data_IF_157986145702
#
_entry.id   IF_157986145702
#
_cell.length_a   1.000
_cell.length_b   1.000
_cell.length_c   1.000
_cell.angle_alpha   90.00
_cell.angle_beta   90.00
_cell.angle_gamma   90.00
#
_symmetry.space_group_name_H-M   'P 1'
#
loop_
_entity.id
_entity.type
_entity.pdbx_description
1 polymer ?
#
# COMPACT_ATOMS: atom_id res chain seq x y z
N UNK A 1 -21.93 -6.23 -0.38
CA UNK A 1 -19.95 -6.17 -0.22
C UNK A 1 -19.70 -4.74 0.14
N UNK A 2 -19.26 -5.10 1.68
CA UNK A 2 -18.53 -3.91 2.81
C UNK A 2 -17.52 -3.68 1.90
N UNK A 3 -17.21 -2.29 1.37
CA UNK A 3 -16.22 -2.42 0.93
C UNK A 3 -16.05 -0.46 1.49
N UNK A 4 -15.22 -0.12 2.22
CA UNK A 4 -15.09 1.63 2.56
C UNK A 4 -14.38 2.42 1.67
N UNK A 5 -14.96 1.85 0.55
CA UNK A 5 -14.11 2.31 -0.88
C UNK A 5 -15.35 3.64 -1.21
N UNK A 6 -16.62 3.61 -1.57
CA UNK A 6 -17.61 4.23 -1.32
C UNK A 6 -17.47 5.88 -0.50
N UNK A 7 -16.91 6.79 -1.27
CA UNK A 7 -16.81 7.80 -0.34
C UNK A 7 -15.26 8.06 0.22
N UNK A 8 -14.31 7.30 -0.18
CA UNK A 8 -12.59 7.23 -0.07
C UNK A 8 -12.27 8.85 -0.68
N UNK A 9 -12.09 10.00 -0.61
CA UNK A 9 -11.32 11.10 -0.53
C UNK A 9 -9.77 11.12 -1.25
N UNK A 10 -8.98 9.69 -0.78
CA UNK A 10 -7.61 9.25 -1.17
C UNK A 10 -7.50 9.43 -2.79
N UNK A 11 -8.39 9.36 -3.39
CA UNK A 11 -8.12 9.88 -5.04
C UNK A 11 -8.15 10.83 -5.26
N UNK A 12 -8.77 12.00 -4.54
CA UNK A 12 -9.35 13.50 -5.01
C UNK A 12 -7.55 14.05 -4.10
N UNK A 13 -7.24 12.73 -3.20
CA UNK A 13 -5.79 13.62 -2.67
C UNK A 13 -4.62 13.50 -3.83
N UNK A 14 -4.76 12.58 -4.40
CA UNK A 14 -4.00 12.47 -5.51
C UNK A 14 -3.28 13.97 -6.26
N UNK A 15 -2.12 14.45 -6.94
CA UNK A 15 -2.21 15.82 -7.21
C UNK A 15 -2.10 15.36 -8.93
N UNK A 16 -2.58 16.80 -9.24
CA UNK A 16 -3.09 16.76 -10.73
C UNK A 16 -1.83 16.12 -11.98
N UNK A 17 -0.81 15.97 -11.33
CA UNK A 17 0.27 15.32 -12.14
C UNK A 17 0.51 13.89 -12.08
N UNK A 18 -0.15 13.41 -11.43
CA UNK A 18 -0.05 11.32 -10.75
C UNK A 18 0.34 10.66 -11.99
N UNK A 19 -0.71 11.03 -13.30
CA UNK A 19 -0.90 10.04 -14.17
C UNK A 19 1.23 10.24 -14.93
N UNK A 20 1.49 11.51 -15.00
CA UNK A 20 3.05 11.70 -14.92
C UNK A 20 4.18 11.64 -14.10
N UNK A 21 3.58 11.73 -13.13
CA UNK A 21 4.97 11.51 -11.45
C UNK A 21 4.56 9.68 -12.18
N UNK A 22 3.70 8.81 -12.50
CA UNK A 22 3.78 7.26 -12.62
C UNK A 22 4.39 6.68 -13.74
N UNK A 23 4.06 7.57 -15.15
CA UNK A 23 4.55 7.11 -16.03
C UNK A 23 6.05 7.61 -15.82
N UNK A 24 6.56 8.24 -15.29
CA UNK A 24 8.18 8.95 -14.97
C UNK A 24 8.79 8.13 -14.05
N UNK A 25 8.10 7.27 -12.86
CA UNK A 25 8.51 5.95 -11.93
C UNK A 25 8.63 5.05 -13.04
N UNK A 26 7.59 4.60 -14.00
CA UNK A 26 7.69 3.55 -14.46
C UNK A 26 8.67 3.43 -15.19
N UNK A 27 9.29 4.28 -16.25
CA UNK A 27 10.53 4.30 -17.18
C UNK A 27 11.40 4.13 -16.23
N UNK A 28 11.73 5.29 -14.88
CA UNK A 28 12.94 5.05 -14.57
C UNK A 28 13.61 4.01 -14.00
N UNK A 29 11.94 2.92 -13.93
CA UNK A 29 12.71 1.49 -13.16
C UNK A 29 12.54 0.55 -14.10
N UNK A 30 12.05 1.01 -15.49
CA UNK A 30 12.15 0.31 -16.70
C UNK A 30 10.89 -0.98 -16.74
N UNK A 31 10.01 -0.70 -16.13
CA UNK A 31 9.03 -1.33 -15.68
C UNK A 31 9.40 -2.91 -14.60
N UNK A 32 10.47 -2.65 -14.65
CA UNK A 32 10.79 -4.15 -13.60
C UNK A 32 10.68 -3.56 -12.13
N UNK A 33 9.83 -5.00 -11.56
CA UNK A 33 9.93 -4.63 -9.99
C UNK A 33 11.21 -4.50 -9.10
N UNK A 34 10.70 -3.56 -8.07
CA UNK A 34 11.54 -3.07 -7.85
C UNK A 34 11.61 -3.35 -5.80
N UNK A 35 10.68 -4.54 -5.72
CA UNK A 35 10.70 -5.13 -4.23
C UNK A 35 12.35 -6.38 -4.30
N UNK A 36 12.79 -5.86 -3.05
CA UNK A 36 13.52 -6.78 -2.81
C UNK A 36 13.52 -7.72 -1.51
N UNK A 37 14.04 -8.95 -2.04
CA UNK A 37 13.52 -10.35 -0.96
C UNK A 37 14.79 -10.87 -1.07
N UNK A 38 15.29 -11.38 0.80
CA UNK A 38 16.29 -12.09 0.51
C UNK A 38 17.87 -11.39 -0.82
N UNK A 39 17.88 -9.93 -0.61
CA UNK A 39 18.77 -9.39 -1.00
C UNK A 39 18.87 -9.31 -2.62
N UNK A 40 17.93 -10.33 -2.95
CA UNK A 40 17.36 -10.23 -4.40
C UNK A 40 16.78 -9.19 -5.25
N UNK A 41 16.23 -8.45 -6.38
CA UNK A 41 15.78 -7.93 -6.69
C UNK A 41 14.46 -8.72 -7.69
N UNK A 42 12.84 -8.49 -7.30
CA UNK A 42 12.52 -9.36 -8.31
C UNK A 42 12.49 -9.13 -9.44
N UNK A 43 12.50 -8.08 -10.01
CA UNK A 43 12.95 -8.09 -11.62
C UNK A 43 11.62 -8.38 -12.44
N UNK A 44 10.60 -9.22 -12.00
CA UNK A 44 9.15 -9.22 -13.12
C UNK A 44 8.76 -7.57 -13.64
N UNK A 45 8.38 -7.90 -14.67
CA UNK A 45 7.45 -6.66 -15.66
C UNK A 45 6.42 -6.36 -14.28
N UNK A 46 6.34 -4.74 -14.30
CA UNK A 46 5.72 -4.14 -13.51
C UNK A 46 4.67 -3.17 -13.84
N UNK A 47 3.84 -2.85 -13.68
CA UNK A 47 2.51 -1.76 -14.29
C UNK A 47 2.16 -1.05 -12.91
N UNK A 48 2.32 -1.24 -11.67
CA UNK A 48 1.86 -0.97 -10.01
C UNK A 48 2.71 0.00 -10.19
N UNK A 49 2.95 1.30 -9.15
CA UNK A 49 3.36 2.41 -8.67
C UNK A 49 2.81 2.84 -7.46
N UNK A 50 3.23 2.25 -6.24
CA UNK A 50 3.34 2.42 -4.87
C UNK A 50 3.55 3.08 -4.09
N UNK A 51 4.00 3.46 -3.07
CA UNK A 51 4.74 4.39 -2.05
C UNK A 51 5.73 3.64 -1.19
N UNK A 52 6.70 4.12 -0.96
CA UNK A 52 7.75 3.33 -0.38
C UNK A 52 7.32 3.58 1.27
N UNK A 53 7.66 4.48 1.12
CA UNK A 53 6.95 5.20 2.71
C UNK A 53 5.58 5.28 2.75
N UNK A 54 4.31 4.35 3.17
CA UNK A 54 3.28 5.12 3.44
C UNK A 54 2.58 6.51 3.70
N UNK A 55 1.73 7.16 3.20
CA UNK A 55 1.34 8.42 3.43
C UNK A 55 1.21 9.61 1.87
N UNK A 56 1.09 10.79 2.15
CA UNK A 56 0.94 11.66 1.29
C UNK A 56 2.17 11.99 0.51
N UNK A 57 3.21 11.54 0.29
CA UNK A 57 4.41 12.05 0.08
C UNK A 57 4.11 11.43 -1.69
N UNK A 58 3.71 12.25 -2.55
CA UNK A 58 4.06 12.01 -4.07
C UNK A 58 5.40 11.86 -4.87
N UNK A 59 6.14 12.42 -3.82
CA UNK A 59 7.34 12.73 -4.76
C UNK A 59 7.93 11.13 -5.29
N UNK A 60 8.45 11.48 -6.86
CA UNK A 60 9.31 10.00 -6.90
C UNK A 60 10.08 9.19 -6.60
N UNK A 61 10.25 10.02 -5.50
CA UNK A 61 11.56 9.53 -4.46
C UNK A 61 11.24 8.49 -3.66
N UNK A 62 9.67 8.68 -2.68
CA UNK A 62 9.29 7.83 -2.59
C UNK A 62 8.16 7.05 -3.15
N UNK A 63 7.80 7.27 -4.59
CA UNK A 63 7.45 5.82 -5.16
C UNK A 63 8.45 4.84 -5.88
N UNK A 64 7.90 3.64 -5.75
CA UNK A 64 8.83 2.23 -6.65
C UNK A 64 7.45 1.52 -7.25
N UNK A 65 8.59 1.11 -8.28
CA UNK A 65 7.69 0.30 -9.21
C UNK A 65 7.46 -1.56 -8.83
N UNK A 66 6.17 -1.64 -8.73
CA UNK A 66 5.91 -2.94 -8.46
C UNK A 66 4.91 -4.27 -9.48
N UNK A 67 5.53 -5.51 -9.33
CA UNK A 67 4.61 -6.11 -10.12
C UNK A 67 3.69 -6.95 -8.96
N UNK A 68 2.12 -7.58 -9.83
CA UNK A 68 1.09 -6.93 -8.59
C UNK A 68 1.17 -8.15 -7.68
N UNK A 69 2.06 -9.39 -7.93
CA UNK A 69 1.93 -10.07 -6.95
C UNK A 69 2.47 -9.28 -5.28
N UNK A 70 3.67 -8.48 -5.46
CA UNK A 70 4.35 -8.05 -4.96
C UNK A 70 3.56 -6.71 -4.03
N UNK A 71 3.03 -5.76 -4.97
CA UNK A 71 2.05 -4.82 -4.76
C UNK A 71 1.08 -5.46 -4.17
N UNK A 72 0.31 -6.10 -3.78
CA UNK A 72 -0.80 -7.15 -3.37
C UNK A 72 -0.42 -7.48 -1.95
N UNK A 73 1.58 -8.39 -1.81
CA UNK A 73 1.60 -8.37 -0.64
C UNK A 73 2.00 -7.05 0.21
N UNK A 74 2.32 -5.63 -0.19
CA UNK A 74 2.33 -4.81 0.37
C UNK A 74 1.19 -4.55 1.10
N UNK A 75 0.39 -4.13 0.10
CA UNK A 75 -1.05 -3.63 0.39
C UNK A 75 -1.70 -4.38 1.69
N UNK A 76 -1.25 -5.53 1.25
CA UNK A 76 -1.92 -6.36 2.66
C UNK A 76 -1.00 -6.62 4.28
N UNK A 77 0.36 -6.40 3.57
CA UNK A 77 1.06 -5.74 5.51
C UNK A 77 0.65 -4.15 5.65
N UNK A 78 0.25 -3.88 4.46
CA UNK A 78 -0.03 -2.01 5.09
C UNK A 78 -1.42 -2.35 5.87
N UNK A 79 -2.35 -2.69 4.88
CA UNK A 79 -3.96 -2.79 5.76
C UNK A 79 -4.22 -3.81 7.20
N UNK A 80 -3.04 -4.61 7.08
CA UNK A 80 -2.88 -5.19 8.32
C UNK A 80 -2.60 -4.66 9.46
N UNK A 81 -1.05 -3.53 9.33
CA UNK A 81 -0.40 -3.11 10.38
C UNK A 81 -1.15 -1.85 10.43
N UNK A 82 -2.43 -1.18 9.99
CA UNK A 82 -3.22 -0.43 10.48
C UNK A 82 -4.27 -0.72 10.90
N UNK A 83 -4.77 -1.95 10.68
CA UNK A 83 -5.65 -2.51 11.34
C UNK A 83 -5.34 -3.04 12.82
N UNK A 84 -3.81 -2.98 13.00
CA UNK A 84 -3.45 -2.94 14.38
C UNK A 84 -3.22 -1.96 15.30
N UNK A 85 -2.95 -1.22 14.49
CA UNK A 85 -2.67 0.42 15.17
C UNK A 85 -3.80 1.20 15.58
N UNK A 86 -4.97 0.73 14.97
CA UNK A 86 -6.34 0.89 15.28
C UNK A 86 -7.21 0.24 16.63
N UNK A 87 -6.32 -1.01 16.56
CA UNK A 87 -7.27 -1.67 17.56
C UNK A 87 -7.12 -1.47 19.01
N UNK A 88 -8.69 -0.65 19.58
CA UNK A 88 -9.28 -0.91 21.35
C UNK A 88 -9.31 -2.41 21.31
N UNK A 89 -8.67 -2.83 21.79
CA UNK A 89 -9.12 -4.08 22.80
C UNK A 89 -10.25 -3.73 22.99
N UNK A 90 -11.40 -4.66 22.98
CA UNK A 90 -12.47 -5.12 23.37
C UNK A 90 -12.68 -5.29 24.70
N UNK A 91 -12.65 -4.20 25.73
CA UNK A 91 -12.26 -5.60 27.18
C UNK A 91 -13.16 -6.78 27.28
N UNK A 92 -11.94 -7.51 27.23
CA UNK A 92 -12.79 -9.14 27.58
C UNK A 92 -14.48 -9.16 28.11
N UNK A 93 -15.14 -10.49 27.76
CA UNK A 93 -16.25 -10.00 27.90
C UNK A 93 -16.45 -10.73 29.10
N UNK A 94 -16.98 -10.07 30.48
CA UNK A 94 -17.58 -11.00 31.52
C UNK A 94 -18.51 -12.41 30.94
N UNK A 95 -18.20 -13.30 31.02
CA UNK A 95 -19.07 -14.34 31.05
C UNK A 95 -20.08 -14.29 32.15
N UNK A 96 -21.36 -14.63 31.96
CA UNK A 96 -22.55 -14.38 32.98
C UNK A 96 -22.50 -15.62 33.49
N UNK A 97 -21.62 -16.61 33.91
CA UNK A 97 -21.20 -17.68 34.86
C UNK A 97 -20.01 -17.37 36.00
N UNK A 98 -19.81 -16.31 36.17
CA UNK A 98 -18.62 -15.70 37.40
C UNK A 98 -19.50 -14.74 38.20
N UNK A 99 -20.02 -15.43 38.72
CA UNK A 99 -20.69 -14.43 40.13
C UNK A 99 -19.43 -15.37 41.59
#
# INVERSE_FOLDING_TARGET
MSGGWAGSDRRSELPADWPQRRALVLDRDGHRCRWHEHGVACGKHATEVDHIKPGNDHRPENLQVLCTDHHAIKSSREGNAARWAVRRQRPAERHPGLI
#
